data_IF_780877619134
#
_entry.id   IF_780877619134
#
_cell.length_a   1.000
_cell.length_b   1.000
_cell.length_c   1.000
_cell.angle_alpha   90.00
_cell.angle_beta   90.00
_cell.angle_gamma   90.00
#
_symmetry.space_group_name_H-M   'P 1'
#
loop_
_entity.id
_entity.type
_entity.pdbx_description
1 polymer ?
#
# COMPACT_ATOMS: atom_id res chain seq x y z
N UNK A 1 -2.92 -10.82 13.01
CA UNK A 1 -3.42 -10.24 11.63
C UNK A 1 -2.18 -10.44 10.86
N UNK A 2 -2.12 -10.13 9.80
CA UNK A 2 -1.24 -10.71 8.79
C UNK A 2 -0.24 -8.53 8.27
N UNK A 3 0.49 -8.87 8.11
CA UNK A 3 1.01 -7.46 7.55
C UNK A 3 0.45 -7.24 6.25
N UNK A 4 -0.52 -7.92 4.89
CA UNK A 4 -1.11 -7.15 4.60
C UNK A 4 -2.32 -6.17 5.39
N UNK A 5 -2.72 -6.65 6.10
CA UNK A 5 -3.92 -6.20 7.26
C UNK A 5 -3.14 -4.52 7.97
N UNK A 6 -2.03 -5.12 8.50
CA UNK A 6 -1.26 -3.62 8.86
C UNK A 6 -0.92 -2.68 7.66
N UNK A 7 -0.54 -2.91 6.72
CA UNK A 7 -0.78 -1.93 5.33
C UNK A 7 -1.32 -1.70 4.78
N UNK A 8 -2.66 -2.35 5.22
CA UNK A 8 -4.07 -1.99 4.45
C UNK A 8 -4.68 -0.80 5.36
N UNK A 9 -4.07 -1.05 7.12
CA UNK A 9 -4.47 -0.12 7.83
C UNK A 9 -4.03 1.11 7.62
N UNK A 10 -2.62 1.38 7.97
CA UNK A 10 -1.94 2.30 7.39
C UNK A 10 -2.19 3.48 6.74
N UNK A 11 -1.80 2.53 4.96
CA UNK A 11 -2.46 3.55 4.05
C UNK A 11 -3.91 3.98 3.79
N UNK A 12 -4.63 3.17 4.22
CA UNK A 12 -6.07 4.34 4.83
C UNK A 12 -6.11 5.00 5.69
N UNK A 13 -5.09 4.94 7.01
CA UNK A 13 -4.84 6.31 7.89
C UNK A 13 -4.50 7.27 6.63
N UNK A 14 -2.88 6.79 5.95
CA UNK A 14 -2.48 8.31 5.51
C UNK A 14 -3.12 8.61 4.26
N UNK A 15 -3.70 7.64 4.04
CA UNK A 15 -4.25 8.26 2.42
C UNK A 15 -5.87 9.06 2.55
N UNK A 16 -6.67 8.69 3.36
CA UNK A 16 -7.99 8.84 3.88
C UNK A 16 -9.00 8.41 3.45
N UNK A 17 -8.77 6.75 2.58
CA UNK A 17 -9.26 6.07 1.26
C UNK A 17 -9.66 4.98 2.18
N UNK A 18 -10.81 4.34 1.78
CA UNK A 18 -11.73 3.35 2.26
C UNK A 18 -10.31 2.15 2.44
N UNK A 19 -10.49 1.36 3.43
CA UNK A 19 -10.18 0.19 3.48
C UNK A 19 -9.73 -0.73 2.22
N UNK A 20 -11.00 -0.60 2.04
CA UNK A 20 -11.64 -1.50 0.68
C UNK A 20 -10.93 -1.48 -0.10
N UNK A 21 -10.72 0.17 -0.95
CA UNK A 21 -10.03 0.27 -2.02
C UNK A 21 -8.50 -0.09 -1.88
N UNK A 22 -8.19 -0.08 -0.51
CA UNK A 22 -6.72 -0.20 -0.56
C UNK A 22 -6.25 -1.76 -0.44
N UNK A 23 -7.09 -2.90 0.13
CA UNK A 23 -7.34 -4.09 0.08
C UNK A 23 -7.37 -4.41 -1.81
N UNK A 24 -8.13 -3.55 -2.44
CA UNK A 24 -8.50 -4.43 -4.19
C UNK A 24 -6.76 -3.61 -4.91
N UNK A 25 -6.22 -2.27 -4.09
CA UNK A 25 -5.13 -2.48 -4.13
C UNK A 25 -3.76 -3.07 -4.51
N UNK A 26 -3.98 -4.19 -3.35
CA UNK A 26 -3.14 -4.75 -2.43
C UNK A 26 -3.20 -6.11 -3.36
N UNK A 27 -4.13 -6.28 -3.51
CA UNK A 27 -4.39 -7.81 -4.48
C UNK A 27 -3.59 -7.32 -6.06
N UNK A 28 -3.72 -6.00 -6.19
CA UNK A 28 -3.41 -5.90 -7.53
C UNK A 28 -1.86 -5.54 -7.62
N UNK A 29 -0.97 -5.22 -6.82
CA UNK A 29 -0.06 -5.30 -6.03
C UNK A 29 0.75 -6.19 -6.00
N UNK A 30 0.21 -8.05 -5.18
CA UNK A 30 0.31 -9.29 -5.04
C UNK A 30 0.59 -9.62 -6.33
N UNK A 31 -0.41 -9.49 -7.38
CA UNK A 31 -0.66 -10.29 -9.02
C UNK A 31 0.53 -9.36 -9.36
N UNK A 32 1.22 -8.57 -9.46
CA UNK A 32 2.57 -7.76 -10.16
C UNK A 32 3.68 -8.24 -9.59
N UNK A 33 3.52 -8.82 -8.16
CA UNK A 33 5.36 -9.40 -7.75
C UNK A 33 5.31 -10.87 -7.63
N UNK A 34 6.74 -10.98 -8.05
CA UNK A 34 6.94 -12.60 -7.64
C UNK A 34 6.26 -13.16 -6.14
N UNK A 35 5.83 -14.48 -6.33
CA UNK A 35 5.46 -15.03 -4.84
C UNK A 35 5.88 -15.39 -3.84
N UNK A 36 7.30 -14.94 -4.48
CA UNK A 36 8.35 -15.25 -3.44
C UNK A 36 9.04 -14.13 -2.53
N UNK A 37 8.49 -12.87 -3.21
CA UNK A 37 8.55 -11.86 -2.26
C UNK A 37 7.36 -11.62 -1.65
N UNK A 38 6.50 -12.37 -1.20
CA UNK A 38 4.61 -12.01 -1.54
C UNK A 38 5.10 -12.39 0.38
N UNK A 39 5.53 -11.12 1.50
CA UNK A 39 5.56 -11.21 2.91
C UNK A 39 4.10 -10.65 3.74
N UNK A 40 3.00 -10.47 2.63
CA UNK A 40 1.19 -9.48 3.02
C UNK A 40 0.58 -10.67 3.49
N UNK A 41 0.87 -12.17 3.34
CA UNK A 41 0.24 -13.56 4.05
C UNK A 41 1.07 -13.75 5.20
N UNK A 42 1.98 -13.29 5.66
CA UNK A 42 2.62 -13.43 7.06
C UNK A 42 1.77 -13.22 8.22
N UNK A 43 1.68 -14.17 9.20
CA UNK A 43 0.75 -13.37 10.39
C UNK A 43 1.85 -12.69 11.42
N UNK A 44 1.27 -11.93 12.03
CA UNK A 44 1.74 -10.88 12.50
C UNK A 44 1.39 -10.52 14.02
N UNK A 45 1.86 -10.50 15.07
CA UNK A 45 0.98 -10.67 16.69
C UNK A 45 0.25 -8.80 16.62
N UNK A 46 -0.43 -8.96 17.24
CA UNK A 46 -0.98 -7.54 17.41
C UNK A 46 -1.20 -6.28 18.02
N UNK A 47 0.17 -7.00 19.02
CA UNK A 47 1.28 -6.09 19.52
C UNK A 47 2.00 -5.49 18.95
N UNK A 48 2.93 -6.61 18.02
CA UNK A 48 3.80 -6.19 16.66
C UNK A 48 3.20 -5.15 15.40
N UNK A 49 2.09 -5.45 15.55
CA UNK A 49 1.27 -4.81 14.65
C UNK A 49 1.01 -3.49 14.86
N UNK A 50 0.92 -2.86 15.95
CA UNK A 50 0.49 -1.63 16.85
C UNK A 50 1.73 -0.90 16.52
N UNK A 51 3.00 -1.44 17.33
CA UNK A 51 4.14 -0.98 17.24
C UNK A 51 4.58 -0.84 15.97
N UNK A 52 4.14 -1.72 14.59
CA UNK A 52 4.60 -1.52 13.36
C UNK A 52 3.94 0.39 12.75
N UNK A 53 2.31 0.06 13.54
CA UNK A 53 1.88 1.27 12.94
C UNK A 53 1.78 2.71 13.47
N UNK A 54 2.41 2.82 14.71
CA UNK A 54 2.43 3.82 15.42
C UNK A 54 3.96 4.64 15.08
N UNK A 55 5.30 3.52 14.84
CA UNK A 55 6.54 3.69 14.16
C UNK A 55 6.47 4.31 13.20
N UNK A 56 5.96 3.75 11.76
CA UNK A 56 5.14 4.57 10.56
C UNK A 56 4.45 6.14 10.23
N UNK A 57 3.85 5.68 11.27
CA UNK A 57 3.00 7.27 11.50
C UNK A 57 3.75 8.47 11.85
N UNK A 58 4.92 8.19 12.71
CA UNK A 58 6.05 8.91 12.81
C UNK A 58 6.37 9.59 11.19
N UNK A 59 6.80 9.17 10.40
CA UNK A 59 6.90 9.11 9.36
C UNK A 59 5.71 8.71 8.18
N UNK A 60 4.43 9.82 8.66
CA UNK A 60 3.61 9.75 7.76
C UNK A 60 3.32 10.94 6.50
N UNK A 61 4.37 11.74 6.65
CA UNK A 61 4.70 12.80 5.34
C UNK A 61 5.55 11.78 4.00
N UNK A 62 6.40 11.45 4.87
CA UNK A 62 7.36 10.93 3.81
C UNK A 62 6.50 9.63 3.35
N UNK A 63 5.76 8.96 4.23
CA UNK A 63 5.57 7.54 3.42
C UNK A 63 4.46 8.19 2.40
N UNK A 64 3.67 8.72 2.81
CA UNK A 64 2.78 9.99 1.60
C UNK A 64 3.10 10.05 0.67
N UNK A 65 4.15 11.10 0.23
CA UNK A 65 4.79 11.45 -0.80
C UNK A 65 5.97 10.20 -1.58
N UNK A 66 6.28 9.56 -0.86
CA UNK A 66 6.91 8.61 -1.43
C UNK A 66 5.33 7.45 -2.56
N UNK A 67 4.63 7.26 -1.36
CA UNK A 67 2.94 6.97 -1.87
C UNK A 67 3.22 7.56 -3.40
N UNK A 68 2.25 8.81 -3.59
CA UNK A 68 2.01 9.53 -4.54
C UNK A 68 2.91 9.66 -5.56
N UNK A 69 4.40 9.45 -5.30
CA UNK A 69 5.21 9.52 -6.41
C UNK A 69 5.36 8.34 -7.19
N UNK A 70 5.28 7.36 -6.20
CA UNK A 70 4.92 5.99 -7.06
C UNK A 70 3.77 5.56 -7.48
N UNK A 71 2.42 6.13 -7.10
CA UNK A 71 1.51 6.16 -8.00
C UNK A 71 1.55 6.96 -9.41
N UNK A 72 1.87 7.91 -9.25
CA UNK A 72 1.94 9.10 -10.30
C UNK A 72 2.84 8.21 -11.36
N UNK A 73 4.26 7.24 -11.00
CA UNK A 73 4.77 7.05 -11.79
C UNK A 73 3.99 5.49 -12.38
N UNK A 74 3.01 4.83 -11.87
CA UNK A 74 1.77 3.87 -11.86
C UNK A 74 1.10 4.30 -12.98
N UNK A 75 0.75 5.57 -12.72
CA UNK A 75 -0.20 5.95 -13.50
C UNK A 75 0.42 6.31 -14.98
N UNK A 76 1.80 6.52 -15.17
CA UNK A 76 2.68 7.20 -16.21
C UNK A 76 2.90 6.11 -17.27
N UNK A 77 3.35 4.92 -16.66
CA UNK A 77 3.70 3.85 -17.31
C UNK A 77 2.38 2.50 -17.75
N UNK A 78 1.06 3.28 -17.00
CA UNK A 78 -0.05 2.18 -17.45
C UNK A 78 -1.08 2.30 -18.13
N UNK A 79 -1.23 4.07 -17.51
CA UNK A 79 -2.12 4.49 -18.20
C UNK A 79 -1.66 4.97 -19.92
N UNK A 80 -1.79 4.35 -20.66
CA UNK A 80 -1.45 4.73 -22.57
C UNK A 80 -2.11 6.25 -22.43
N UNK A 81 -0.94 7.07 -22.96
CA UNK A 81 -1.57 8.36 -23.38
C UNK A 81 -2.93 7.87 -24.26
N UNK A 82 -3.92 8.41 -23.72
CA UNK A 82 -5.11 8.54 -24.49
C UNK A 82 -5.13 9.71 -25.61
N UNK A 83 -4.48 8.90 -27.01
CA UNK A 83 -3.99 10.24 -27.99
C UNK A 83 -5.80 10.44 -28.35
N UNK A 84 -5.80 11.56 -27.86
CA UNK A 84 -6.65 12.23 -28.95
C UNK A 84 -6.29 12.82 -30.11
N UNK A 85 -6.55 12.83 -30.99
CA UNK A 85 -6.27 13.26 -32.59
C UNK A 85 -5.47 12.34 -33.87
#
# INVERSE_FOLDING_TARGET
MTRGDVFIQLMSELSGEPKKLIAEMLDVIKTSMPSELHRFDEEISDTKAGSLIDELMTEKEAILNWFLGGYHLFLLCNRMPQGNA
#
